data_IF_985546258779
#
_entry.id   IF_985546258779
#
_cell.length_a   1.000
_cell.length_b   1.000
_cell.length_c   1.000
_cell.angle_alpha   90.00
_cell.angle_beta   90.00
_cell.angle_gamma   90.00
#
_symmetry.space_group_name_H-M   'P 1'
#
loop_
_entity.id
_entity.type
_entity.pdbx_description
1 polymer ?
#
# COMPACT_ATOMS: atom_id res chain seq x y z
N UNK A 1 -16.49 -2.87 19.84
CA UNK A 1 -15.66 -4.00 20.23
C UNK A 1 -15.27 -4.69 19.12
N UNK A 2 -13.90 -4.71 18.90
CA UNK A 2 -13.65 -5.52 17.18
C UNK A 2 -14.12 -7.01 17.82
N UNK A 3 -14.74 -8.04 16.94
CA UNK A 3 -14.68 -9.45 16.84
C UNK A 3 -13.94 -9.44 16.25
N UNK A 4 -13.47 -10.88 16.30
CA UNK A 4 -12.50 -12.01 15.91
C UNK A 4 -12.66 -11.71 14.11
N UNK A 5 -13.70 -11.27 13.86
CA UNK A 5 -14.28 -11.74 12.30
C UNK A 5 -13.76 -9.92 11.57
N UNK A 6 -14.11 -8.90 12.77
CA UNK A 6 -13.85 -7.78 12.02
C UNK A 6 -12.19 -7.77 12.08
N UNK A 7 -11.19 -8.03 12.92
CA UNK A 7 -9.91 -8.03 12.83
C UNK A 7 -9.60 -9.01 11.50
N UNK A 8 -10.55 -10.16 11.20
CA UNK A 8 -9.56 -10.71 9.90
C UNK A 8 -10.12 -9.84 8.64
N UNK A 9 -11.32 -9.05 8.52
CA UNK A 9 -11.25 -8.22 7.41
C UNK A 9 -10.36 -6.93 6.96
N UNK A 10 -9.94 -6.41 8.70
CA UNK A 10 -8.70 -5.35 8.55
C UNK A 10 -7.55 -6.21 8.53
N UNK A 11 -7.15 -7.28 8.35
CA UNK A 11 -6.00 -8.19 7.99
C UNK A 11 -6.13 -8.22 6.36
N UNK A 12 -7.15 -8.96 5.94
CA UNK A 12 -7.49 -8.87 4.46
C UNK A 12 -7.65 -7.88 4.02
N UNK A 13 -7.90 -6.83 4.51
CA UNK A 13 -8.21 -5.42 3.33
C UNK A 13 -6.85 -4.63 3.13
N UNK A 14 -5.80 -4.73 5.02
CA UNK A 14 -4.51 -3.94 5.02
C UNK A 14 -2.74 -4.55 4.80
N UNK A 15 -3.59 -5.91 5.50
CA UNK A 15 -2.39 -6.56 5.61
C UNK A 15 -1.00 -6.31 4.34
N UNK A 16 -0.82 -6.58 2.71
CA UNK A 16 -0.85 -6.74 1.91
C UNK A 16 -0.10 -5.19 1.84
N UNK A 17 -0.77 -3.53 2.08
CA UNK A 17 -0.08 -2.57 1.68
C UNK A 17 0.82 -2.20 3.03
N UNK A 18 0.47 -2.54 4.18
CA UNK A 18 1.45 -2.67 5.29
C UNK A 18 2.69 -3.34 5.52
N UNK A 19 2.60 -4.08 4.56
CA UNK A 19 3.86 -4.84 4.12
C UNK A 19 5.00 -4.10 3.06
N UNK A 20 4.06 -3.68 2.28
CA UNK A 20 4.50 -2.69 0.91
C UNK A 20 5.62 -1.61 1.78
N UNK A 21 4.65 -0.95 2.44
CA UNK A 21 5.06 0.16 3.28
C UNK A 21 6.15 0.24 4.21
N UNK A 22 6.30 -1.29 4.97
CA UNK A 22 6.93 -1.66 5.60
C UNK A 22 8.58 -1.65 4.93
N UNK A 23 8.27 -2.24 3.70
CA UNK A 23 9.56 -2.23 2.46
C UNK A 23 10.42 -1.17 2.32
N UNK A 24 9.69 -0.30 2.74
CA UNK A 24 10.11 1.08 2.25
C UNK A 24 11.65 1.56 3.45
N UNK A 25 11.65 0.54 4.56
CA UNK A 25 12.23 0.95 5.76
C UNK A 25 12.82 0.00 5.50
N UNK A 26 12.75 -1.66 5.48
CA UNK A 26 13.00 -2.63 5.74
C UNK A 26 13.34 -3.03 4.56
N UNK A 27 14.66 -3.97 3.99
CA UNK A 27 15.10 -4.38 3.31
C UNK A 27 14.61 -6.00 2.64
N UNK A 28 14.28 -6.74 3.81
CA UNK A 28 13.93 -7.90 4.04
C UNK A 28 11.90 -8.34 3.71
N UNK A 29 11.41 -8.58 3.14
CA UNK A 29 10.67 -8.92 2.99
C UNK A 29 9.95 -9.72 3.78
N UNK A 30 10.50 -10.72 4.20
CA UNK A 30 10.25 -11.76 5.39
C UNK A 30 10.09 -11.10 6.70
N UNK A 31 11.28 -10.18 7.20
CA UNK A 31 11.42 -9.10 8.25
C UNK A 31 9.59 -8.04 8.16
N UNK A 32 9.27 -7.93 6.87
CA UNK A 32 8.32 -6.86 6.87
C UNK A 32 7.26 -7.80 7.29
N UNK A 33 6.57 -8.75 6.57
CA UNK A 33 5.61 -9.89 6.82
C UNK A 33 5.63 -10.06 8.20
N UNK A 34 6.72 -10.59 8.67
CA UNK A 34 6.61 -11.08 10.33
C UNK A 34 5.98 -9.81 11.17
N UNK A 35 7.14 -8.89 11.03
CA UNK A 35 6.64 -7.48 11.88
C UNK A 35 4.92 -7.11 11.81
N UNK A 36 4.71 -7.00 10.19
CA UNK A 36 3.31 -6.91 10.04
C UNK A 36 2.37 -7.76 10.91
N UNK A 37 2.70 -8.97 10.75
CA UNK A 37 2.36 -10.32 11.67
C UNK A 37 1.72 -9.83 12.77
N UNK A 38 2.75 -9.42 13.62
CA UNK A 38 2.72 -9.24 15.15
C UNK A 38 1.90 -8.04 15.52
N UNK A 39 1.50 -6.86 14.66
CA UNK A 39 0.75 -6.37 14.65
C UNK A 39 -0.69 -6.35 14.63
N UNK A 40 -0.65 -7.36 13.77
CA UNK A 40 -2.24 -7.72 14.10
C UNK A 40 -2.39 -8.39 15.07
N UNK A 41 -1.71 -9.88 15.45
CA UNK A 41 -1.57 -10.53 16.69
C UNK A 41 -1.52 -9.33 18.38
N UNK A 42 -1.24 -8.05 17.95
CA UNK A 42 -1.15 -6.94 18.83
C UNK A 42 -2.74 -6.46 19.18
N UNK A 43 -3.26 -6.33 17.53
CA UNK A 43 -4.43 -5.32 17.70
C UNK A 43 -5.37 -6.57 18.16
N UNK A 44 -5.32 -8.24 17.97
CA UNK A 44 -6.31 -9.49 18.13
C UNK A 44 -6.34 -9.22 19.51
N UNK A 45 -5.01 -9.17 20.62
CA UNK A 45 -4.97 -9.32 21.74
C UNK A 45 -5.34 -8.11 22.79
N UNK A 46 -5.10 -6.77 22.69
CA UNK A 46 -5.58 -5.39 23.00
C UNK A 46 -6.81 -4.98 22.51
N UNK A 47 -7.51 -5.48 21.22
CA UNK A 47 -8.88 -5.01 21.07
C UNK A 47 -9.18 -3.91 20.79
N UNK A 48 -8.29 -3.26 20.76
CA UNK A 48 -8.23 -1.51 20.99
C UNK A 48 -9.47 -1.06 19.99
N UNK A 49 -10.79 0.29 20.45
CA UNK A 49 -11.72 0.54 19.86
C UNK A 49 -11.04 1.85 19.13
N UNK A 50 -11.68 1.88 17.89
CA UNK A 50 -11.29 3.14 17.06
C UNK A 50 -12.55 3.84 16.50
N UNK A 51 -12.74 4.92 16.84
CA UNK A 51 -13.88 5.80 16.75
C UNK A 51 -14.59 5.75 14.72
N UNK A 52 -13.54 6.05 13.83
CA UNK A 52 -13.56 5.22 12.68
C UNK A 52 -12.28 4.23 12.03
N UNK A 53 -12.58 4.43 10.83
CA UNK A 53 -11.83 3.83 10.19
C UNK A 53 -10.74 4.74 9.56
N UNK A 54 -10.80 6.05 9.82
CA UNK A 54 -9.16 6.61 9.39
C UNK A 54 -8.39 6.81 10.67
N UNK A 55 -9.24 6.56 11.85
CA UNK A 55 -8.27 6.20 13.15
C UNK A 55 -7.48 5.02 13.02
N UNK A 56 -8.30 4.10 12.51
CA UNK A 56 -7.56 2.79 12.54
C UNK A 56 -6.82 2.58 11.77
N UNK A 57 -6.55 3.36 10.09
CA UNK A 57 -5.63 3.11 9.50
C UNK A 57 -4.29 3.99 10.15
N UNK A 58 -4.77 4.84 10.55
CA UNK A 58 -3.72 5.96 11.63
C UNK A 58 -2.85 5.45 12.18
N UNK A 59 -3.78 4.71 12.80
CA UNK A 59 -2.55 3.46 13.95
C UNK A 59 -1.82 2.24 13.41
N UNK A 60 -2.48 1.44 12.10
CA UNK A 60 -1.99 0.95 11.47
C UNK A 60 -0.85 1.38 10.64
N UNK A 61 -0.64 1.94 9.71
CA UNK A 61 0.92 2.63 9.22
C UNK A 61 1.87 3.21 10.71
N UNK A 62 1.09 4.23 11.71
CA UNK A 62 1.67 4.05 12.58
C UNK A 62 2.38 3.22 13.12
N UNK A 63 1.94 2.44 13.61
CA UNK A 63 2.20 1.27 14.44
C UNK A 63 3.53 0.17 13.23
N UNK A 64 3.26 -0.01 12.32
CA UNK A 64 4.05 -0.02 11.23
C UNK A 64 5.48 0.39 11.18
N UNK A 65 5.44 1.77 11.17
CA UNK A 65 6.54 2.41 10.97
C UNK A 65 7.28 2.78 12.20
N UNK A 66 6.48 2.92 13.40
CA UNK A 66 7.53 2.71 14.41
C UNK A 66 8.12 1.31 14.79
N UNK A 67 7.20 0.24 14.76
CA UNK A 67 8.09 -1.23 14.63
C UNK A 67 9.27 -1.01 13.56
N UNK A 68 8.83 -0.24 12.14
CA UNK A 68 10.68 -0.41 11.45
C UNK A 68 11.21 0.64 11.75
N UNK A 69 10.97 1.64 12.72
CA UNK A 69 12.23 2.56 13.12
C UNK A 69 12.54 2.10 14.08
N UNK A 70 11.86 1.29 15.15
CA UNK A 70 12.38 0.68 16.25
C UNK A 70 13.53 -0.46 15.91
N UNK A 71 12.78 -2.15 14.73
CA UNK A 71 13.58 -2.58 14.47
C UNK A 71 15.18 -2.36 13.72
N UNK A 72 15.21 -1.17 12.73
CA UNK A 72 16.09 -0.52 12.86
C UNK A 72 17.29 0.00 13.12
N UNK A 73 16.36 0.56 14.89
CA UNK A 73 17.34 1.21 15.47
C UNK A 73 17.87 -0.02 17.04
N UNK A 74 17.31 -1.17 16.53
CA UNK A 74 17.65 -2.72 16.96
C UNK A 74 18.84 -2.92 16.30
N UNK A 75 18.67 -3.28 15.42
CA UNK A 75 19.56 -3.48 13.93
C UNK A 75 20.87 -2.46 14.32
N UNK A 76 20.47 -1.41 14.46
CA UNK A 76 22.09 -0.13 14.48
C UNK A 76 22.27 0.12 15.97
N UNK A 77 21.83 -0.17 17.03
CA UNK A 77 21.94 -0.79 18.56
C UNK A 77 22.84 -2.06 18.40
N UNK A 78 22.56 -3.11 17.85
CA UNK A 78 23.92 -3.71 17.52
C UNK A 78 24.60 -3.90 16.90
N UNK A 79 24.43 -2.79 15.96
CA UNK A 79 26.16 -2.07 15.57
C UNK A 79 27.17 -0.86 16.24
N UNK A 80 26.09 -0.25 17.17
CA UNK A 80 26.86 1.19 17.75
C UNK A 80 26.11 0.69 19.24
N UNK A 81 26.60 0.88 20.33
CA UNK A 81 26.68 1.14 21.35
C UNK A 81 26.64 2.15 21.76
N UNK A 82 26.79 3.45 20.62
CA UNK A 82 26.23 5.30 20.68
C UNK A 82 24.99 5.88 19.83
N UNK A 83 24.51 5.90 21.39
CA UNK A 83 23.89 7.52 21.34
C UNK A 83 22.45 7.94 20.15
N UNK A 84 21.44 8.28 21.27
CA UNK A 84 20.46 9.47 20.79
C UNK A 84 19.64 9.31 20.13
N UNK A 85 18.27 10.09 20.40
CA UNK A 85 17.01 9.99 20.45
C UNK A 85 16.38 10.10 19.35
N UNK A 86 15.57 10.08 17.95
CA UNK A 86 15.11 10.85 17.08
C UNK A 86 13.74 11.32 17.59
N UNK A 87 14.04 12.91 17.19
CA UNK A 87 12.84 13.71 17.78
C UNK A 87 11.65 13.62 17.16
N UNK A 88 10.48 12.91 17.48
CA UNK A 88 9.03 13.23 17.28
C UNK A 88 8.62 14.52 17.87
N UNK A 89 8.07 15.56 16.75
CA UNK A 89 6.79 16.29 16.75
C UNK A 89 6.36 16.92 15.64
N UNK A 90 7.28 17.15 14.59
CA UNK A 90 6.80 18.06 13.48
C UNK A 90 6.03 17.40 12.48
N UNK A 91 5.93 15.96 12.60
CA UNK A 91 5.78 14.96 11.58
C UNK A 91 4.60 14.28 11.53
N UNK A 92 2.97 15.12 12.42
CA UNK A 92 1.99 14.15 12.09
C UNK A 92 0.85 14.37 11.10
N UNK A 93 1.30 15.85 10.95
CA UNK A 93 0.31 16.37 9.46
C UNK A 93 0.99 15.71 8.09
N UNK A 94 2.67 16.08 7.81
CA UNK A 94 2.99 14.94 6.78
C UNK A 94 2.43 13.28 6.95
N UNK A 95 2.60 12.78 8.35
CA UNK A 95 2.05 11.52 8.07
C UNK A 95 0.96 11.11 7.84
N UNK A 96 -0.16 11.90 8.31
CA UNK A 96 -1.33 12.24 8.16
C UNK A 96 -1.92 11.82 6.46
N UNK A 97 -0.63 12.83 5.78
CA UNK A 97 -0.68 12.76 4.45
C UNK A 97 -0.42 11.57 3.75
N UNK A 98 0.80 11.18 4.31
CA UNK A 98 1.75 9.79 3.83
C UNK A 98 0.36 8.68 3.96
N UNK A 99 -0.22 9.12 5.11
CA UNK A 99 -1.53 7.70 5.57
C UNK A 99 -2.75 7.87 3.91
N UNK A 100 -2.65 9.13 3.33
CA UNK A 100 -3.91 9.06 2.57
C UNK A 100 -3.27 8.79 1.44
N UNK A 101 -2.30 9.09 1.00
CA UNK A 101 -1.29 8.41 -0.36
C UNK A 101 -1.23 7.08 -0.07
N UNK A 102 -0.70 6.37 0.74
CA UNK A 102 -0.93 5.01 1.12
C UNK A 102 -2.28 4.29 0.59
N UNK A 103 -3.53 4.84 1.19
CA UNK A 103 -4.38 4.50 0.82
C UNK A 103 -4.92 4.58 -0.43
N UNK A 104 -4.64 5.61 -1.31
CA UNK A 104 -5.20 6.25 -2.57
C UNK A 104 -4.51 4.97 -3.68
N UNK A 105 -3.20 4.51 -3.30
CA UNK A 105 -2.16 3.48 -3.57
C UNK A 105 -2.79 1.99 -3.46
N UNK A 106 -3.63 2.31 -2.26
CA UNK A 106 -4.24 0.61 -1.65
C UNK A 106 -5.45 0.37 -3.12
N UNK A 107 -6.13 1.54 -2.66
CA UNK A 107 -7.57 1.41 -3.29
C UNK A 107 -7.38 1.19 -4.82
N UNK A 108 -6.30 1.85 -5.77
CA UNK A 108 -5.60 1.32 -7.24
C UNK A 108 -5.33 0.70 -7.62
N UNK A 109 -4.53 -0.36 -6.85
CA UNK A 109 -4.15 -1.98 -6.77
C UNK A 109 -5.57 -2.55 -6.63
N UNK A 110 -6.44 -2.82 -5.82
CA UNK A 110 -7.63 -3.11 -5.66
C UNK A 110 -8.32 -2.68 -6.75
N UNK A 111 -8.74 -2.04 -7.40
CA UNK A 111 -9.38 -1.50 -8.59
C UNK A 111 -8.49 -2.09 -9.93
N UNK A 112 -7.39 -2.28 -9.74
CA UNK A 112 -6.62 -2.90 -11.07
C UNK A 112 -7.09 -4.14 -10.53
N UNK A 113 -6.73 -4.87 -9.86
CA UNK A 113 -7.19 -6.46 -10.00
C UNK A 113 -8.44 -6.44 -9.79
N UNK A 114 -9.98 -5.84 -9.56
CA UNK A 114 -10.98 -5.82 -10.12
C UNK A 114 -11.31 -6.18 -11.58
N UNK A 115 -10.03 -5.52 -12.70
CA UNK A 115 -10.22 -5.81 -14.05
C UNK A 115 -10.54 -7.07 -14.50
N UNK A 116 -11.11 -7.18 -15.32
CA UNK A 116 -10.78 -8.28 -16.03
C UNK A 116 -9.41 -8.69 -16.95
N UNK A 117 -8.98 -10.06 -16.79
CA UNK A 117 -7.76 -10.90 -16.93
C UNK A 117 -7.11 -9.90 -18.09
N UNK A 118 -7.27 -9.80 -19.31
CA UNK A 118 -6.78 -8.51 -20.00
C UNK A 118 -6.41 -7.31 -20.07
N UNK A 119 -7.17 -6.63 -19.23
CA UNK A 119 -7.67 -5.30 -18.92
C UNK A 119 -5.93 -5.54 -17.84
N UNK A 120 -6.40 -5.97 -17.06
CA UNK A 120 -5.70 -6.03 -15.40
C UNK A 120 -4.00 -6.45 -15.68
N UNK A 121 -3.60 -7.35 -17.20
CA UNK A 121 -2.25 -7.74 -17.14
C UNK A 121 -1.76 -6.19 -18.26
N UNK A 122 -2.58 -5.83 -18.99
CA UNK A 122 -1.91 -5.05 -19.66
C UNK A 122 -1.83 -3.72 -18.37
N UNK A 123 -2.63 -3.44 -17.84
CA UNK A 123 -2.27 -2.53 -16.57
C UNK A 123 -1.36 -2.56 -15.51
N UNK A 124 -1.32 -3.78 -15.43
CA UNK A 124 0.06 -4.31 -14.74
C UNK A 124 1.06 -3.54 -15.17
N UNK A 125 1.11 -4.45 -15.98
CA UNK A 125 2.49 -4.14 -17.19
C UNK A 125 3.14 -2.75 -17.42
N UNK A 126 1.73 -1.71 -17.72
CA UNK A 126 2.03 -0.63 -17.72
C UNK A 126 2.44 0.34 -16.55
N UNK A 127 2.27 -0.06 -15.28
CA UNK A 127 2.35 0.27 -14.18
C UNK A 127 4.00 -0.20 -13.43
N UNK A 128 4.72 -1.42 -14.41
CA UNK A 128 5.81 -1.83 -14.16
C UNK A 128 6.69 -0.72 -15.61
N UNK A 129 6.31 0.04 -15.83
CA UNK A 129 6.61 1.12 -16.18
C UNK A 129 6.75 0.70 -17.92
N UNK A 130 6.35 -0.55 -18.61
CA UNK A 130 6.64 -0.68 -20.13
C UNK A 130 6.28 0.48 -20.76
N UNK A 131 6.51 0.11 -22.08
CA UNK A 131 5.72 1.31 -23.10
C UNK A 131 4.79 0.34 -23.87
N UNK A 132 3.80 0.77 -24.11
CA UNK A 132 2.62 -0.10 -24.87
C UNK A 132 3.24 -0.90 -26.26
N UNK A 133 4.39 -0.83 -27.05
CA UNK A 133 4.97 -0.87 -27.81
C UNK A 133 5.14 -2.39 -27.10
N UNK A 134 6.19 -2.22 -26.20
CA UNK A 134 6.73 -3.41 -25.00
C UNK A 134 5.82 -4.43 -24.91
N UNK A 135 4.74 -3.84 -24.01
CA UNK A 135 3.34 -4.46 -24.02
C UNK A 135 2.57 -5.49 -25.30
N UNK A 136 2.72 -4.71 -26.31
CA UNK A 136 2.17 -5.50 -27.33
C UNK A 136 3.29 -6.46 -27.47
N UNK A 137 4.23 -6.23 -27.84
CA UNK A 137 5.37 -7.37 -28.24
C UNK A 137 5.02 -8.58 -27.07
N UNK A 138 5.32 -8.42 -25.89
CA UNK A 138 5.25 -9.33 -24.37
C UNK A 138 3.83 -10.10 -24.67
N UNK A 139 2.65 -9.30 -24.86
CA UNK A 139 1.50 -10.21 -25.06
C UNK A 139 0.79 -10.95 -26.61
N UNK A 140 1.93 -10.69 -27.05
CA UNK A 140 1.63 -11.12 -28.60
C UNK A 140 0.55 -10.97 -29.58
N UNK A 141 0.20 -9.30 -29.36
CA UNK A 141 -1.03 -8.55 -29.99
C UNK A 141 -0.54 -6.74 -30.36
N UNK A 142 -1.63 -6.63 -31.29
CA UNK A 142 -1.18 -5.05 -31.57
C UNK A 142 -1.13 -4.15 -30.95
N UNK A 143 -0.21 -3.72 -31.20
CA UNK A 143 0.03 -2.15 -30.46
C UNK A 143 -1.79 -1.28 -30.18
N UNK A 144 -2.33 -1.52 -31.33
CA UNK A 144 -3.96 -0.63 -31.33
C UNK A 144 -4.61 -1.76 -30.40
N UNK A 145 -4.70 -2.66 -29.83
CA UNK A 145 -5.61 -3.24 -29.09
C UNK A 145 -5.07 -3.05 -27.81
N UNK A 146 -3.83 -3.13 -27.10
CA UNK A 146 -3.49 -2.24 -26.26
C UNK A 146 -3.75 -1.21 -26.10
N UNK A 147 -3.61 -0.27 -27.25
CA UNK A 147 -4.23 1.23 -26.82
C UNK A 147 -5.84 1.21 -26.36
N UNK A 148 -6.81 0.29 -26.96
CA UNK A 148 -8.33 -0.31 -27.34
C UNK A 148 -8.60 -0.61 -25.40
N UNK A 149 -7.65 -1.33 -25.33
CA UNK A 149 -7.80 -2.40 -23.83
C UNK A 149 -7.13 -1.30 -22.98
N UNK A 150 -6.05 -0.32 -23.04
CA UNK A 150 -5.80 0.50 -21.90
C UNK A 150 -7.30 1.25 -21.84
N UNK A 151 -7.62 2.02 -22.66
CA UNK A 151 -8.45 3.13 -22.87
C UNK A 151 -9.86 2.91 -21.99
N UNK A 152 -10.35 1.18 -22.67
CA UNK A 152 -11.27 1.08 -21.69
C UNK A 152 -11.28 0.29 -19.81
N UNK A 153 -10.18 0.06 -19.70
CA UNK A 153 -9.82 -0.19 -18.65
C UNK A 153 -9.15 0.95 -17.71
N UNK A 154 -9.03 2.12 -18.28
CA UNK A 154 -9.13 3.67 -17.57
C UNK A 154 -10.92 4.20 -17.44
N UNK A 155 -11.57 3.43 -18.32
CA UNK A 155 -13.11 3.94 -18.23
C UNK A 155 -13.47 3.11 -17.13
N UNK A 156 -13.30 2.28 -17.25
CA UNK A 156 -13.86 0.92 -16.05
C UNK A 156 -13.23 1.62 -14.47
N UNK A 157 -11.88 1.48 -14.28
CA UNK A 157 -11.34 2.29 -13.17
C UNK A 157 -11.70 3.67 -12.44
N UNK A 158 -11.89 4.57 -13.88
CA UNK A 158 -12.90 6.12 -13.71
C UNK A 158 -14.30 5.87 -12.69
N UNK A 159 -15.15 4.81 -13.17
CA UNK A 159 -16.08 4.81 -12.70
C UNK A 159 -16.41 4.21 -11.47
N UNK A 160 -15.17 3.54 -10.55
CA UNK A 160 -14.68 3.15 -9.54
C UNK A 160 -14.23 4.33 -8.48
N UNK A 161 -13.76 4.98 -8.82
CA UNK A 161 -13.00 6.45 -8.06
C UNK A 161 -14.04 7.78 -8.00
N UNK A 162 -14.07 8.30 -7.26
CA UNK A 162 -14.48 9.81 -7.43
C UNK A 162 -13.62 10.98 -7.76
N UNK A 163 -14.54 12.23 -8.47
CA UNK A 163 -13.43 12.60 -9.14
C UNK A 163 -12.13 13.35 -8.36
N UNK A 164 -12.03 13.23 -7.18
CA UNK A 164 -11.03 13.58 -6.78
C UNK A 164 -9.93 12.90 -6.75
N UNK A 165 -9.96 11.25 -6.35
CA UNK A 165 -8.83 10.44 -6.39
C UNK A 165 -8.02 9.86 -7.92
N UNK A 166 -9.11 10.30 -8.76
CA UNK A 166 -8.74 9.78 -10.36
C UNK A 166 -7.57 10.70 -11.08
N UNK A 167 -7.59 12.33 -10.04
CA UNK A 167 -6.12 12.79 -10.28
C UNK A 167 -5.14 12.16 -9.94
N UNK A 168 -5.02 11.82 -8.82
CA UNK A 168 -3.60 10.99 -8.20
C UNK A 168 -3.35 9.74 -9.16
N UNK A 169 -4.31 9.03 -9.59
CA UNK A 169 -4.03 7.72 -10.46
C UNK A 169 -3.59 8.04 -11.84
N UNK A 170 -3.66 9.52 -12.64
CA UNK A 170 -3.22 10.04 -13.32
C UNK A 170 -1.58 10.78 -13.28
N UNK A 171 -1.24 10.58 -12.17
CA UNK A 171 0.23 11.36 -11.88
C UNK A 171 0.97 10.44 -12.03
N UNK A 172 0.80 9.10 -11.21
CA UNK A 172 1.91 8.37 -10.80
C UNK A 172 1.77 7.18 -11.96
N UNK A 173 1.07 7.31 -12.74
CA UNK A 173 1.51 6.59 -14.52
C UNK A 173 2.14 6.98 -15.20
N UNK A 174 3.07 8.24 -14.72
CA UNK A 174 3.96 8.98 -16.09
C UNK A 174 4.98 8.61 -16.03
#
# INVERSE_FOLDING_TARGET
>A
MFTRSDIHKVFDKYYSALVLYANRFLPLRNECEDLVQDIFVDLLEKKPVFPDETSLRAYLYKSTRNRCYNHLKHLKVRDKYASHRIQQVEEEASFLQEVMEEEISRQLYQAVESLSGRKREIIMLSLKGLKNSDIALTLGIQLQTVKTIKSSAYRELRALFSHTDVIACFIMIK
#
